data_IF_797860475954
#
_entry.id   IF_797860475954
#
_cell.length_a   1.000
_cell.length_b   1.000
_cell.length_c   1.000
_cell.angle_alpha   90.00
_cell.angle_beta   90.00
_cell.angle_gamma   90.00
#
_symmetry.space_group_name_H-M   'P 1'
#
loop_
_entity.id
_entity.type
_entity.pdbx_description
1 polymer ?
#
# COMPACT_ATOMS: atom_id res chain seq x y z
N UNK A 1 6.23 11.19 -16.24
CA UNK A 1 4.61 10.25 -16.49
C UNK A 1 4.69 8.92 -16.28
N UNK A 2 5.13 7.80 -17.03
CA UNK A 2 4.95 6.76 -16.81
C UNK A 2 5.67 6.25 -15.52
N UNK A 3 7.00 6.51 -15.65
CA UNK A 3 8.34 6.21 -14.97
C UNK A 3 7.64 7.02 -12.80
N UNK A 4 6.45 8.22 -13.31
CA UNK A 4 6.74 8.97 -11.92
C UNK A 4 5.00 8.02 -11.25
N UNK A 5 4.08 7.67 -12.38
CA UNK A 5 3.06 6.67 -11.61
C UNK A 5 3.49 5.33 -11.30
N UNK A 6 4.64 4.64 -11.97
CA UNK A 6 5.15 3.43 -11.08
C UNK A 6 5.99 3.52 -9.60
N UNK A 7 6.67 4.74 -9.52
CA UNK A 7 7.32 5.22 -8.30
C UNK A 7 5.79 5.17 -7.53
N UNK A 8 4.90 6.11 -7.61
CA UNK A 8 3.89 6.84 -6.69
C UNK A 8 3.38 5.44 -6.16
N UNK A 9 2.80 4.29 -7.27
CA UNK A 9 2.37 3.27 -7.07
C UNK A 9 3.59 2.67 -5.82
N UNK A 10 4.62 2.31 -6.19
CA UNK A 10 5.45 1.25 -5.02
C UNK A 10 5.33 2.01 -3.90
N UNK A 11 5.09 3.79 -3.89
CA UNK A 11 5.14 4.18 -2.40
C UNK A 11 4.08 4.22 -1.73
N UNK A 12 2.88 3.83 -2.26
CA UNK A 12 1.47 3.49 -2.08
C UNK A 12 1.34 1.96 -1.23
N UNK A 13 2.12 0.94 -2.12
CA UNK A 13 1.52 -0.18 -1.80
C UNK A 13 3.09 -0.81 -0.56
N UNK A 14 4.39 0.31 -0.49
CA UNK A 14 5.01 0.19 1.20
C UNK A 14 4.04 0.80 1.88
N UNK A 15 3.55 1.92 1.53
CA UNK A 15 2.44 2.79 2.62
C UNK A 15 1.50 1.46 3.36
N UNK A 16 0.64 0.76 2.20
CA UNK A 16 -0.64 0.20 2.61
C UNK A 16 0.03 -1.00 3.29
N UNK A 17 1.38 -1.63 3.07
CA UNK A 17 2.57 -2.89 3.55
C UNK A 17 2.12 -1.74 5.18
N UNK A 18 2.85 -1.13 5.21
CA UNK A 18 2.98 -0.98 6.23
C UNK A 18 1.91 -0.03 7.63
N UNK A 19 1.21 0.18 6.80
CA UNK A 19 -0.13 0.74 7.81
C UNK A 19 -1.10 -0.78 8.08
N UNK A 20 -0.64 -2.25 7.43
CA UNK A 20 -1.32 -3.20 8.32
C UNK A 20 0.13 -3.82 9.47
N UNK A 21 0.96 -3.54 9.52
CA UNK A 21 1.96 -3.62 10.48
C UNK A 21 1.23 -2.77 11.54
N UNK A 22 1.13 -1.22 11.53
CA UNK A 22 0.75 -0.30 12.42
C UNK A 22 -0.63 -1.10 13.38
N UNK A 23 -1.26 -1.85 12.31
CA UNK A 23 -2.59 -2.71 12.89
C UNK A 23 -2.12 -3.53 13.46
N UNK A 24 -1.87 -4.49 13.01
CA UNK A 24 -1.13 -5.24 13.44
C UNK A 24 -0.49 -5.61 15.01
N UNK A 25 0.22 -4.61 15.14
CA UNK A 25 1.12 -3.98 16.48
C UNK A 25 0.27 -3.19 17.41
N UNK A 26 -0.80 -2.39 17.00
CA UNK A 26 -1.78 -2.42 17.87
C UNK A 26 -2.90 -3.19 18.79
N UNK A 27 -2.97 -4.49 17.84
CA UNK A 27 -3.46 -5.68 18.15
C UNK A 27 -3.17 -6.15 19.14
N UNK A 28 -1.43 -6.62 19.08
CA UNK A 28 -0.82 -7.21 19.78
C UNK A 28 -0.08 -6.45 20.91
N UNK A 29 -0.49 -5.05 20.94
CA UNK A 29 -0.31 -4.17 22.43
C UNK A 29 -1.72 -4.56 23.19
N UNK A 30 -2.42 -4.54 22.70
CA UNK A 30 -4.48 -5.19 23.19
C UNK A 30 -3.93 -6.71 24.17
N UNK A 31 -3.30 -7.43 23.36
CA UNK A 31 -3.86 -9.24 23.05
C UNK A 31 -2.68 -9.07 24.67
N UNK A 32 -1.53 -8.73 24.87
CA UNK A 32 -0.38 -8.86 25.75
C UNK A 32 -0.97 -8.25 27.34
N UNK A 33 -1.54 -6.50 26.68
CA UNK A 33 -2.01 -6.39 28.13
C UNK A 33 -3.33 -6.77 28.74
N UNK A 34 -4.13 -7.67 27.82
CA UNK A 34 -5.40 -8.17 28.53
C UNK A 34 -4.87 -9.69 28.70
N UNK A 35 -3.96 -10.01 28.63
CA UNK A 35 -3.59 -11.15 28.96
C UNK A 35 -2.46 -10.73 30.58
N UNK A 36 -1.55 -10.07 30.44
CA UNK A 36 -0.92 -9.59 31.59
C UNK A 36 -2.01 -9.44 32.44
N UNK A 37 -3.52 -8.81 32.03
CA UNK A 37 -4.27 -8.36 33.62
C UNK A 37 -5.08 -9.85 33.78
N UNK A 38 -5.65 -10.90 33.09
CA UNK A 38 -6.07 -12.19 33.09
C UNK A 38 -4.83 -13.24 33.51
N UNK A 39 -4.15 -13.01 33.60
CA UNK A 39 -3.01 -14.11 34.05
C UNK A 39 -2.42 -13.51 36.00
N UNK A 40 -2.58 -12.30 35.69
CA UNK A 40 -1.83 -11.70 36.94
C UNK A 40 -0.23 -11.52 36.84
N UNK A 41 0.32 -11.59 35.98
CA UNK A 41 1.43 -11.14 35.53
C UNK A 41 2.16 -10.01 34.40
N UNK A 42 2.66 -9.51 34.38
CA UNK A 42 3.02 -8.54 33.85
C UNK A 42 4.52 -7.71 33.17
N UNK A 43 5.21 -8.47 33.64
CA UNK A 43 6.83 -7.82 33.33
C UNK A 43 6.86 -8.43 32.21
N UNK A 44 6.65 -9.55 31.82
CA UNK A 44 6.82 -10.05 30.37
C UNK A 44 6.11 -9.37 29.06
N UNK A 45 4.57 -9.70 29.22
CA UNK A 45 3.67 -8.46 28.36
C UNK A 45 4.14 -7.36 28.28
N UNK A 46 4.23 -6.59 29.62
CA UNK A 46 4.74 -5.12 29.26
C UNK A 46 5.53 -4.74 28.68
N UNK A 47 7.32 -5.75 28.66
CA UNK A 47 8.23 -5.76 27.65
C UNK A 47 8.01 -6.08 26.46
N UNK A 48 6.74 -7.27 25.82
CA UNK A 48 6.33 -7.29 24.64
C UNK A 48 5.26 -6.67 23.71
N UNK A 49 4.33 -5.49 24.85
CA UNK A 49 3.78 -4.62 24.86
C UNK A 49 4.39 -3.15 24.35
N UNK A 50 5.29 -3.02 24.59
CA UNK A 50 6.19 -1.49 24.59
C UNK A 50 6.87 -1.89 23.82
N UNK A 51 7.22 -3.10 22.76
CA UNK A 51 7.77 -3.48 21.57
C UNK A 51 7.04 -3.29 20.52
N UNK A 52 6.05 -3.61 20.66
CA UNK A 52 4.83 -3.25 19.75
C UNK A 52 4.34 -1.89 19.56
N UNK A 53 4.50 -1.34 20.90
CA UNK A 53 4.15 0.39 20.71
C UNK A 53 5.26 0.96 20.01
N UNK A 54 6.74 0.48 20.04
CA UNK A 54 7.33 0.87 19.40
C UNK A 54 7.39 0.66 18.10
N UNK A 55 7.39 -0.56 17.32
CA UNK A 55 7.21 -0.88 16.04
C UNK A 55 5.83 0.22 15.57
N UNK A 56 4.82 -0.07 15.98
CA UNK A 56 3.87 0.53 15.75
C UNK A 56 4.19 2.31 15.29
N UNK A 57 4.89 3.00 16.20
CA UNK A 57 5.35 4.25 16.33
C UNK A 57 6.14 4.16 15.15
N UNK A 58 7.12 3.65 15.30
CA UNK A 58 7.88 3.60 13.92
C UNK A 58 7.63 3.39 12.59
N UNK A 59 6.87 2.32 12.03
CA UNK A 59 5.77 2.34 11.15
C UNK A 59 5.28 3.44 10.91
N UNK A 60 4.42 3.97 12.07
CA UNK A 60 3.54 5.37 11.76
C UNK A 60 4.40 6.56 11.01
N UNK A 61 5.72 6.56 11.48
CA UNK A 61 6.73 7.38 11.02
C UNK A 61 7.47 7.38 9.90
N UNK A 62 7.59 5.97 9.84
CA UNK A 62 7.41 5.63 8.04
C UNK A 62 6.55 6.04 7.26
N UNK A 63 5.16 5.55 7.47
CA UNK A 63 3.85 6.26 6.65
C UNK A 63 4.07 7.32 6.38
N UNK A 64 3.68 8.38 7.19
CA UNK A 64 4.05 10.05 7.33
C UNK A 64 5.08 10.47 6.13
N UNK A 65 6.28 9.83 5.85
CA UNK A 65 7.48 9.86 4.90
C UNK A 65 7.16 9.60 3.94
N UNK A 66 5.95 8.58 3.80
CA UNK A 66 6.09 8.37 2.50
C UNK A 66 4.74 8.88 2.06
N UNK A 67 3.54 9.48 2.62
CA UNK A 67 2.41 9.62 2.43
C UNK A 67 2.32 11.20 3.39
N UNK A 68 3.30 11.98 3.09
CA UNK A 68 2.88 13.38 3.92
C UNK A 68 2.08 14.20 3.86
N UNK A 69 0.38 13.63 2.72
CA UNK A 69 -0.46 14.61 3.16
C UNK A 69 -1.42 13.68 4.53
N UNK A 70 -1.11 12.79 4.81
CA UNK A 70 -1.42 11.68 6.11
C UNK A 70 -0.75 12.52 7.32
N UNK A 71 0.24 13.02 7.50
CA UNK A 71 0.85 13.16 8.88
C UNK A 71 0.24 14.03 10.29
N UNK A 72 -0.89 14.48 10.01
CA UNK A 72 -2.21 14.70 11.18
C UNK A 72 -2.43 13.64 11.57
N UNK A 73 -3.37 13.16 10.46
CA UNK A 73 -4.03 11.58 10.61
C UNK A 73 -2.88 10.49 11.47
N UNK A 74 -1.75 10.31 10.91
CA UNK A 74 -0.30 9.92 11.34
C UNK A 74 -0.19 10.63 12.77
N UNK A 75 0.15 11.75 13.24
CA UNK A 75 0.08 12.14 14.85
C UNK A 75 -1.40 11.60 15.74
N UNK A 76 -2.25 11.70 15.34
CA UNK A 76 -3.00 11.40 15.70
C UNK A 76 -3.63 9.62 15.99
N UNK A 77 -2.99 9.17 15.03
CA UNK A 77 -3.11 7.51 15.69
C UNK A 77 -1.81 7.57 16.84
N UNK A 78 -0.71 7.98 16.28
CA UNK A 78 0.25 7.89 17.37
C UNK A 78 -0.06 8.29 18.90
N UNK A 79 -0.34 9.33 19.03
CA UNK A 79 -1.19 9.90 20.10
C UNK A 79 -2.25 8.67 20.62
N UNK A 80 -2.57 8.05 19.77
CA UNK A 80 -3.63 6.98 20.79
C UNK A 80 -2.80 5.39 20.73
N UNK A 81 -2.16 5.24 19.72
CA UNK A 81 -1.27 4.01 20.27
C UNK A 81 -0.41 4.41 21.44
N UNK A 82 0.14 5.60 22.05
CA UNK A 82 0.80 5.80 23.17
C UNK A 82 -0.49 5.80 24.15
N UNK A 83 -1.76 6.28 24.12
CA UNK A 83 -2.91 6.51 25.28
C UNK A 83 -3.49 4.91 25.63
N UNK A 84 -3.46 4.36 24.61
CA UNK A 84 -3.89 2.96 24.95
C UNK A 84 -2.29 2.04 25.47
N UNK A 85 -1.76 2.32 25.30
CA UNK A 85 -0.65 1.18 25.88
C UNK A 85 -0.45 2.03 27.46
N UNK A 86 -0.59 3.32 27.51
CA UNK A 86 -0.49 3.98 29.03
C UNK A 86 -1.92 3.21 29.79
N UNK A 87 -3.19 3.17 29.36
CA UNK A 87 -4.23 3.16 30.05
C UNK A 87 -4.16 1.33 29.92
N UNK A 88 -3.81 0.87 29.45
CA UNK A 88 -3.11 -0.93 29.21
C UNK A 88 -2.69 -1.22 30.47
N UNK A 89 -1.37 -0.68 30.75
CA UNK A 89 -0.73 -0.67 31.59
C UNK A 89 -1.38 -0.41 33.00
N UNK A 90 -1.72 0.71 33.01
CA UNK A 90 -2.87 1.47 34.63
C UNK A 90 -4.06 -0.13 34.30
N UNK A 91 -4.70 -0.40 34.09
CA UNK A 91 -5.21 -1.66 33.57
C UNK A 91 -5.22 -2.99 34.32
N UNK A 92 -4.00 -3.57 34.10
CA UNK A 92 -3.30 -4.29 34.05
C UNK A 92 -2.63 -4.30 35.64
N UNK A 93 -1.77 -3.17 35.67
CA UNK A 93 -1.49 -3.12 37.41
C UNK A 93 -2.75 -3.05 38.38
N UNK A 94 -4.35 -2.61 37.89
CA UNK A 94 -4.93 -2.81 38.66
C UNK A 94 -5.37 -3.97 38.72
N UNK A 95 -5.96 -4.77 37.68
CA UNK A 95 -6.05 -6.51 37.52
C UNK A 95 -5.10 -7.08 39.66
N UNK A 96 -3.56 -6.64 38.94
CA UNK A 96 -2.74 -7.57 40.13
C UNK A 96 -3.18 -6.72 41.12
N UNK A 97 -3.10 -5.66 41.72
CA UNK A 97 -2.99 -4.90 42.70
C UNK A 97 -4.48 -5.28 43.37
N UNK A 98 -5.30 -5.06 42.62
CA UNK A 98 -6.65 -4.58 43.41
C UNK A 98 -8.31 -5.59 43.02
N UNK A 99 -7.51 -6.55 41.87
CA UNK A 99 -8.51 -7.21 41.51
C UNK A 99 -8.87 -7.07 40.24
N UNK A 100 -9.93 -8.17 40.28
CA UNK A 100 -11.13 -7.72 39.11
C UNK A 100 -11.73 -6.37 39.03
N UNK A 101 -12.36 -5.81 39.68
CA UNK A 101 -13.46 -5.25 39.94
C UNK A 101 -12.62 -3.99 39.65
N UNK A 102 -11.23 -3.46 39.70
CA UNK A 102 -10.49 -2.35 39.64
C UNK A 102 -10.27 -2.25 38.62
N UNK A 103 -9.83 -3.95 38.08
CA UNK A 103 -9.21 -3.76 36.68
C UNK A 103 -10.68 -3.34 35.50
N UNK A 104 -11.39 -3.52 36.14
CA UNK A 104 -12.81 -3.57 35.58
C UNK A 104 -12.80 -2.01 35.01
N UNK A 105 -12.69 -1.31 36.26
CA UNK A 105 -13.43 0.15 36.40
C UNK A 105 -12.35 0.90 35.35
N UNK A 106 -10.58 0.75 34.98
CA UNK A 106 -10.01 0.96 34.70
C UNK A 106 -10.31 0.44 32.99
N UNK A 107 -10.87 -0.83 32.68
CA UNK A 107 -10.91 -1.07 31.47
C UNK A 107 -12.40 -0.51 30.79
N UNK A 108 -13.39 -0.05 31.36
CA UNK A 108 -14.94 -0.04 30.94
C UNK A 108 -15.75 1.85 31.47
N UNK A 109 -13.91 2.33 31.99
CA UNK A 109 -14.48 4.09 32.52
C UNK A 109 -14.44 4.63 30.65
N UNK A 110 -15.89 5.40 31.09
CA UNK A 110 -16.59 5.85 29.80
C UNK A 110 -15.87 7.21 29.10
N UNK A 111 -14.86 6.81 28.02
CA UNK A 111 -14.60 7.71 26.87
C UNK A 111 -13.31 8.07 27.56
N UNK A 112 -12.67 7.04 28.48
CA UNK A 112 -11.02 7.04 28.66
C UNK A 112 -10.70 5.89 29.12
N UNK A 113 -11.17 4.98 29.51
CA UNK A 113 -10.74 3.42 29.44
C UNK A 113 -9.97 2.73 28.34
N UNK A 114 -9.26 1.51 28.85
CA UNK A 114 -8.94 0.30 27.58
C UNK A 114 -9.71 0.28 26.76
N UNK A 115 -11.20 0.06 26.60
CA UNK A 115 -11.68 -0.16 25.53
C UNK A 115 -12.18 0.75 24.84
N UNK A 116 -12.22 1.97 25.26
CA UNK A 116 -12.83 3.21 24.48
C UNK A 116 -11.57 3.59 23.93
N UNK A 117 -10.30 3.70 24.12
CA UNK A 117 -8.91 4.19 23.57
C UNK A 117 -8.71 3.35 22.39
N UNK A 118 -8.76 1.64 22.82
CA UNK A 118 -9.26 0.73 21.82
C UNK A 118 -10.08 1.40 20.65
N UNK A 119 -11.28 1.45 20.38
CA UNK A 119 -12.33 1.82 19.78
C UNK A 119 -12.00 3.04 19.03
N UNK A 120 -11.32 4.19 20.06
CA UNK A 120 -11.11 5.60 19.10
C UNK A 120 -9.96 5.72 18.75
N UNK A 121 -9.05 4.09 18.43
CA UNK A 121 -7.98 4.37 17.52
C UNK A 121 -8.20 3.36 16.21
N UNK A 122 -9.29 2.73 16.61
CA UNK A 122 -9.51 1.76 15.59
C UNK A 122 -10.39 2.46 14.90
N UNK A 123 -11.02 3.78 15.12
CA UNK A 123 -11.57 4.71 13.99
C UNK A 123 -11.35 5.62 13.42
N UNK A 124 -9.33 5.88 14.11
CA UNK A 124 -8.93 6.58 13.30
C UNK A 124 -7.86 5.52 12.39
N UNK A 125 -7.61 4.42 12.42
CA UNK A 125 -6.73 3.54 11.54
C UNK A 125 -7.94 3.41 10.36
N UNK A 126 -9.43 2.85 10.67
CA UNK A 126 -10.12 3.05 9.81
C UNK A 126 -10.24 4.59 8.80
N UNK A 127 -10.07 5.43 9.33
CA UNK A 127 -9.50 6.82 8.71
C UNK A 127 -8.56 6.86 8.02
N UNK A 128 -7.64 6.22 8.10
CA UNK A 128 -6.43 6.25 7.57
C UNK A 128 -6.36 5.14 6.61
N UNK A 129 -7.14 3.77 7.03
CA UNK A 129 -7.77 2.85 5.62
C UNK A 129 -8.24 3.53 4.57
N UNK A 130 -9.12 4.72 4.88
CA UNK A 130 -10.13 5.08 3.83
C UNK A 130 -9.77 6.71 3.15
N UNK A 131 -8.21 7.03 3.20
CA UNK A 131 -8.09 7.78 2.83
C UNK A 131 -6.84 7.01 2.18
N UNK A 132 -6.18 6.02 2.46
CA UNK A 132 -4.88 5.44 1.90
C UNK A 132 -5.56 4.67 0.25
N UNK A 133 -6.39 3.94 0.71
CA UNK A 133 -7.68 2.82 -0.21
C UNK A 133 -7.81 3.56 -1.33
N UNK A 134 -8.37 4.39 -1.52
CA UNK A 134 -8.34 4.95 -2.81
C UNK A 134 -7.42 5.85 -3.65
N UNK A 135 -6.18 6.37 -3.15
CA UNK A 135 -5.39 6.85 -3.52
C UNK A 135 -4.46 5.63 -4.46
N UNK A 136 -4.06 4.36 -3.61
CA UNK A 136 -3.61 3.28 -4.22
C UNK A 136 -4.60 2.73 -5.43
N UNK A 137 -5.95 2.84 -5.41
CA UNK A 137 -6.70 2.52 -6.77
C UNK A 137 -6.70 3.26 -7.65
N UNK A 138 -6.41 5.02 -7.31
CA UNK A 138 -6.80 5.31 -8.59
C UNK A 138 -5.13 5.40 -9.59
N UNK A 139 -4.15 5.43 -8.84
CA UNK A 139 -2.75 5.61 -9.13
C UNK A 139 -2.70 4.17 -10.32
N UNK A 140 -3.03 2.91 -9.47
CA UNK A 140 -3.58 1.65 -10.21
C UNK A 140 -3.95 1.82 -11.13
N UNK A 141 -5.13 2.67 -11.52
CA UNK A 141 -6.09 2.87 -13.05
C UNK A 141 -5.82 3.78 -13.89
N UNK A 142 -5.05 4.99 -13.20
CA UNK A 142 -4.01 5.67 -14.29
C UNK A 142 -3.34 4.89 -15.08
N UNK A 143 -2.06 4.32 -14.21
CA UNK A 143 -0.98 3.27 -14.90
C UNK A 143 -1.49 2.32 -15.86
N UNK A 144 -2.72 1.86 -15.44
CA UNK A 144 -3.58 0.89 -16.82
C UNK A 144 -3.80 2.02 -17.77
N UNK A 145 -4.18 2.87 -17.72
CA UNK A 145 -4.84 3.51 -18.81
C UNK A 145 -3.93 4.51 -19.83
N UNK A 146 -2.58 4.79 -19.06
CA UNK A 146 -1.24 5.12 -19.92
C UNK A 146 -0.62 3.89 -20.39
N UNK A 147 -0.52 2.80 -19.96
CA UNK A 147 -0.34 1.40 -20.49
C UNK A 147 -0.84 1.20 -21.70
N UNK A 148 -2.33 1.21 -21.61
CA UNK A 148 -2.89 1.32 -22.94
C UNK A 148 -2.55 1.97 -23.77
N UNK A 149 -2.95 3.62 -23.50
CA UNK A 149 -2.64 4.40 -24.49
C UNK A 149 -1.27 4.31 -25.22
N UNK A 150 0.08 3.70 -24.73
CA UNK A 150 0.96 3.82 -25.40
C UNK A 150 1.51 2.10 -26.15
N UNK A 151 0.24 1.24 -25.45
CA UNK A 151 0.43 0.06 -26.54
C UNK A 151 -0.73 0.10 -27.78
N UNK A 152 -1.75 0.90 -27.58
CA UNK A 152 -2.16 1.56 -28.61
C UNK A 152 -1.50 1.90 -29.92
N UNK A 153 -1.03 3.09 -29.17
CA UNK A 153 0.20 4.19 -30.18
C UNK A 153 0.79 2.82 -30.93
N UNK A 154 1.75 1.80 -30.03
CA UNK A 154 2.57 1.00 -30.64
C UNK A 154 2.11 0.32 -31.92
N UNK A 155 0.75 0.01 -31.62
CA UNK A 155 -0.01 -1.15 -32.75
C UNK A 155 0.01 0.01 -33.44
N UNK A 156 -0.91 0.98 -33.91
CA UNK A 156 -0.71 1.30 -34.73
C UNK A 156 0.16 2.12 -35.39
N UNK A 157 1.75 2.29 -35.01
CA UNK A 157 2.77 3.14 -35.41
C UNK A 157 3.49 1.55 -36.08
N UNK A 158 3.00 0.58 -35.74
CA UNK A 158 3.54 -0.78 -36.24
C UNK A 158 2.44 -1.06 -37.62
N UNK A 159 1.70 -1.02 -37.55
CA UNK A 159 0.59 -1.14 -38.27
C UNK A 159 1.37 -0.55 -39.86
N UNK A 160 1.28 0.64 -39.66
CA UNK A 160 1.42 1.76 -40.43
C UNK A 160 2.86 1.66 -40.83
N UNK A 161 3.70 0.89 -40.49
CA UNK A 161 5.43 0.86 -41.48
C UNK A 161 5.46 -0.44 -41.76
N UNK A 162 4.87 -1.84 -41.53
CA UNK A 162 4.78 -2.68 -42.44
C UNK A 162 3.75 -2.83 -43.67
N UNK A 163 1.99 -1.84 -43.83
CA UNK A 163 1.56 -1.82 -44.97
C UNK A 163 2.80 -0.75 -45.99
N UNK A 164 3.28 0.05 -45.60
CA UNK A 164 4.48 0.99 -46.04
C UNK A 164 5.71 0.07 -46.82
N UNK A 165 5.84 -1.32 -46.19
CA UNK A 165 6.73 -2.09 -46.06
C UNK A 165 6.61 -3.11 -47.56
N UNK A 166 5.13 -3.39 -47.18
CA UNK A 166 4.83 -4.24 -47.64
C UNK A 166 4.57 -4.24 -49.41
N UNK A 167 3.75 -2.68 -49.61
CA UNK A 167 3.65 -1.91 -50.26
C UNK A 167 4.99 -1.63 -51.17
N UNK A 168 6.03 -1.35 -50.62
CA UNK A 168 7.40 -0.97 -51.35
C UNK A 168 8.18 -2.61 -51.54
N UNK A 169 7.77 -3.53 -51.14
CA UNK A 169 8.48 -5.08 -51.66
C UNK A 169 7.55 -5.32 -52.82
N UNK A 170 6.32 -5.23 -52.38
CA UNK A 170 5.31 -5.67 -53.83
C UNK A 170 5.82 -4.85 -54.99
N UNK A 171 6.06 -3.65 -54.91
CA UNK A 171 6.12 -2.57 -56.06
C UNK A 171 8.06 -3.02 -56.53
N UNK A 172 8.73 -3.76 -55.80
CA UNK A 172 10.39 -3.93 -55.60
C UNK A 172 9.76 -5.45 -56.66
N UNK A 173 9.66 -6.21 -56.16
CA UNK A 173 8.63 -7.64 -56.87
C UNK A 173 8.34 -7.25 -58.48
N UNK A 174 7.54 -6.67 -58.56
CA UNK A 174 6.69 -6.19 -59.91
C UNK A 174 7.61 -5.41 -60.81
N UNK A 175 8.73 -4.76 -60.45
CA UNK A 175 10.25 -4.13 -60.97
C UNK A 175 10.87 -4.43 -61.90
N UNK A 176 11.27 -6.26 -61.08
CA UNK A 176 12.53 -7.32 -61.20
C UNK A 176 11.82 -7.96 -62.28
N UNK A 177 10.48 -8.59 -62.09
CA UNK A 177 9.65 -9.13 -63.16
C UNK A 177 9.15 -8.71 -64.53
N UNK A 178 9.41 -6.73 -64.68
CA UNK A 178 9.61 -6.58 -65.41
C UNK A 178 10.70 -6.17 -66.31
N UNK A 179 11.79 -6.33 -65.74
CA UNK A 179 13.13 -7.00 -66.05
C UNK A 179 13.78 -7.92 -66.19
N UNK A 180 13.41 -8.80 -65.90
CA UNK A 180 13.68 -9.61 -66.50
C UNK A 180 13.00 -10.65 -67.67
N UNK A 181 11.42 -10.20 -68.05
CA UNK A 181 10.83 -10.33 -68.83
C UNK A 181 11.42 -9.30 -70.51
N UNK A 182 12.04 -7.97 -69.79
CA UNK A 182 12.82 -7.52 -71.29
C UNK A 182 14.28 -7.92 -71.44
N UNK A 183 14.89 -8.75 -70.57
CA UNK A 183 15.96 -9.75 -70.52
C UNK A 183 15.87 -10.64 -71.45
N UNK A 184 14.60 -11.79 -71.24
CA UNK A 184 14.47 -13.04 -71.88
C UNK A 184 14.26 -12.44 -73.47
N UNK A 185 13.85 -11.22 -73.85
CA UNK A 185 13.18 -10.80 -75.51
C UNK A 185 14.26 -10.37 -76.54
N UNK A 186 15.77 -10.64 -76.14
CA UNK A 186 17.12 -10.14 -76.09
C UNK A 186 17.57 -11.61 -77.15
N UNK A 187 17.34 -12.74 -76.50
CA UNK A 187 18.22 -14.13 -76.80
C UNK A 187 17.45 -14.82 -77.45
N UNK A 188 16.73 -14.28 -78.58
CA UNK A 188 16.42 -15.74 -79.34
C UNK A 188 16.04 -14.65 -81.07
N UNK A 189 17.03 -14.12 -81.25
CA UNK A 189 17.12 -13.64 -82.76
C UNK A 189 18.90 -13.76 -82.62
N UNK A 190 19.69 -14.57 -83.22
CA UNK A 190 20.95 -15.03 -83.68
C UNK A 190 21.02 -16.87 -84.21
#
# INVERSE_FOLDING_TARGET
>A
MLSELESTQDSLYKARTIFKDVRYHVVQIQQYLTDASAVGELEEDQALAEEHKTAALNALDSLALLVPDLSNQVNDAKSGVMQLYDVGILMAKAYIANGQEAGNQVMQQAGSGFDARADVLGDTMQSLAETLEPKLLSVSTLKSEWQDKLFMAFIFSGFFNSSYFCLRWVFHLSAIDQLVRRGTLVTHFG
#
